data_IF_715405348772
#
_entry.id   IF_715405348772
#
_cell.length_a   1.000
_cell.length_b   1.000
_cell.length_c   1.000
_cell.angle_alpha   90.00
_cell.angle_beta   90.00
_cell.angle_gamma   90.00
#
_symmetry.space_group_name_H-M   'P 1'
#
loop_
_entity.id
_entity.type
_entity.pdbx_description
1 polymer ?
#
# COMPACT_ATOMS: atom_id res chain seq x y z
N UNK A 1 18.09 -18.81 4.64
CA UNK A 1 16.98 -18.23 4.83
C UNK A 1 17.05 -16.94 4.82
N UNK A 2 18.04 -16.14 3.99
CA UNK A 2 17.71 -15.04 3.38
C UNK A 2 17.10 -15.02 1.82
N UNK A 3 16.79 -15.91 1.38
CA UNK A 3 16.06 -16.15 -0.16
C UNK A 3 14.80 -16.60 0.58
N UNK A 4 14.09 -16.54 1.47
CA UNK A 4 12.93 -16.49 2.42
C UNK A 4 12.43 -14.72 2.87
N UNK A 5 13.50 -14.12 3.62
CA UNK A 5 13.20 -13.12 3.79
C UNK A 5 13.10 -11.99 2.49
N UNK A 6 13.87 -12.53 1.51
CA UNK A 6 13.81 -11.69 0.19
C UNK A 6 12.51 -12.19 -0.40
N UNK A 7 11.77 -12.91 -0.69
CA UNK A 7 10.47 -13.07 -0.99
C UNK A 7 9.67 -12.67 -0.19
N UNK A 8 9.21 -13.05 1.02
CA UNK A 8 8.93 -11.91 1.77
C UNK A 8 8.15 -10.56 1.51
N UNK A 9 9.59 -9.50 1.23
CA UNK A 9 9.73 -8.91 1.09
C UNK A 9 9.20 -8.20 -0.22
N UNK A 10 10.01 -8.89 -1.10
CA UNK A 10 8.86 -8.71 -2.45
C UNK A 10 7.52 -8.76 -2.66
N UNK A 11 6.84 -10.35 -1.81
CA UNK A 11 5.05 -9.88 -1.50
C UNK A 11 4.63 -8.90 -1.66
N UNK A 12 5.17 -8.34 0.25
CA UNK A 12 4.95 -7.38 0.96
C UNK A 12 4.68 -6.01 -0.39
N UNK A 13 6.01 -6.07 -1.20
CA UNK A 13 5.77 -4.62 -2.10
C UNK A 13 4.82 -4.80 -3.03
N UNK A 14 5.01 -5.92 -3.35
CA UNK A 14 3.85 -6.25 -4.78
C UNK A 14 2.34 -6.19 -3.96
N UNK A 15 2.29 -6.37 -2.95
CA UNK A 15 0.58 -6.11 -2.17
C UNK A 15 0.46 -4.29 -1.87
N UNK A 16 1.80 -3.78 -1.90
CA UNK A 16 1.47 -2.55 -1.17
C UNK A 16 1.79 -1.95 -2.47
N UNK A 17 1.87 -1.67 -3.52
CA UNK A 17 2.11 -1.48 -4.77
C UNK A 17 0.65 -1.43 -5.04
N UNK A 18 0.30 -3.21 -5.32
CA UNK A 18 -0.99 -3.42 -6.02
C UNK A 18 -2.23 -2.67 -5.00
N UNK A 19 -2.32 -2.53 -3.80
CA UNK A 19 -3.20 -1.40 -3.06
C UNK A 19 -2.99 -0.39 -3.66
N UNK A 20 -1.81 0.52 -3.84
CA UNK A 20 -1.77 1.91 -3.81
C UNK A 20 -1.92 2.27 -5.31
N UNK A 21 -2.07 1.43 -6.74
CA UNK A 21 -1.96 1.04 -8.07
C UNK A 21 -3.24 1.07 -8.03
N UNK A 22 -4.57 0.73 -7.02
CA UNK A 22 -5.42 0.20 -6.81
C UNK A 22 -6.11 1.33 -6.67
N UNK A 23 -5.88 2.36 -5.66
CA UNK A 23 -6.02 3.28 -4.66
C UNK A 23 -6.22 4.72 -5.84
N UNK A 24 -4.97 4.48 -6.87
CA UNK A 24 -4.88 5.51 -7.70
C UNK A 24 -5.90 5.33 -8.82
N UNK A 25 -5.92 3.84 -9.49
CA UNK A 25 -7.49 3.73 -9.97
C UNK A 25 -8.61 4.30 -9.64
N UNK A 26 -8.84 4.12 -8.39
CA UNK A 26 -9.87 4.37 -7.93
C UNK A 26 -9.97 6.45 -7.92
N UNK A 27 -8.87 6.96 -7.62
CA UNK A 27 -8.95 8.03 -7.67
C UNK A 27 -8.93 8.95 -9.06
N UNK A 28 -8.61 8.02 -10.24
CA UNK A 28 -8.91 8.64 -11.71
C UNK A 28 -10.29 8.41 -11.98
N UNK A 29 -10.95 7.17 -12.05
CA UNK A 29 -12.23 6.87 -11.81
C UNK A 29 -13.57 7.68 -11.36
N UNK A 30 -12.97 8.39 -10.10
CA UNK A 30 -13.75 9.48 -9.33
C UNK A 30 -13.85 10.94 -10.35
N UNK A 31 -13.05 11.26 -10.95
CA UNK A 31 -13.26 12.36 -11.57
C UNK A 31 -13.68 11.78 -13.38
N UNK A 32 -13.81 10.74 -13.71
CA UNK A 32 -14.25 9.86 -15.04
C UNK A 32 -13.71 8.52 -14.69
N UNK A 33 -15.36 7.38 -15.28
CA UNK A 33 -15.10 6.58 -15.29
C UNK A 33 -14.44 5.95 -16.54
N UNK A 34 -13.08 5.55 -16.17
CA UNK A 34 -12.56 5.43 -18.27
C UNK A 34 -12.20 3.70 -18.17
N UNK A 35 -11.82 2.97 -18.95
CA UNK A 35 -11.34 1.78 -19.19
C UNK A 35 -9.59 1.58 -18.29
N UNK A 36 -9.02 2.76 -18.84
CA UNK A 36 -7.69 2.94 -17.72
C UNK A 36 -7.62 2.35 -16.34
N UNK A 37 -8.65 4.21 -15.70
CA UNK A 37 -8.98 3.73 -14.46
C UNK A 37 -8.99 2.46 -13.85
N UNK A 38 -10.28 1.60 -14.36
CA UNK A 38 -10.75 0.65 -14.46
C UNK A 38 -9.66 -0.71 -14.19
N UNK A 39 -8.87 -0.82 -15.42
CA UNK A 39 -7.96 -1.58 -15.46
C UNK A 39 -6.64 -1.75 -14.38
N UNK A 40 -6.64 -0.14 -13.82
CA UNK A 40 -5.32 -0.19 -12.88
C UNK A 40 -6.34 -0.85 -11.55
N UNK A 41 -7.38 0.02 -11.34
CA UNK A 41 -7.71 -0.57 -9.91
C UNK A 41 -8.35 -1.94 -10.19
N UNK A 42 -8.88 -2.68 -10.76
CA UNK A 42 -9.17 -4.41 -10.71
C UNK A 42 -7.36 -5.46 -10.84
N UNK A 43 -6.45 -4.41 -11.77
CA UNK A 43 -5.39 -5.34 -11.77
C UNK A 43 -4.57 -4.77 -10.75
N UNK A 44 -4.35 -3.96 -9.94
CA UNK A 44 -3.77 -3.43 -8.84
C UNK A 44 -4.57 -4.29 -7.72
N UNK A 45 -5.92 -4.29 -7.56
CA UNK A 45 -6.00 -5.20 -6.31
C UNK A 45 -6.38 -6.33 -6.34
N UNK A 46 -6.49 -6.78 -7.80
CA UNK A 46 -5.93 -8.38 -7.91
C UNK A 46 -4.46 -8.70 -7.55
N UNK A 47 -3.77 -7.98 -8.10
CA UNK A 47 -2.18 -7.99 -7.75
C UNK A 47 -1.72 -8.68 -6.16
N UNK A 48 -2.84 -7.35 -5.30
CA UNK A 48 -2.82 -7.38 -4.09
C UNK A 48 -2.69 -8.76 -3.30
N UNK A 49 -4.34 -9.00 -3.92
CA UNK A 49 -5.32 -10.24 -3.49
C UNK A 49 -4.42 -11.20 -3.55
N UNK A 50 -3.54 -11.54 -4.46
CA UNK A 50 -2.57 -12.68 -4.61
C UNK A 50 -1.46 -12.96 -3.81
N UNK A 51 -1.12 -12.11 -3.68
CA UNK A 51 0.33 -11.29 -2.82
C UNK A 51 -0.07 -12.00 -1.26
N UNK A 52 -1.24 -11.27 -0.79
CA UNK A 52 -1.43 -11.62 0.34
C UNK A 52 -2.12 -12.61 0.43
N UNK A 53 -2.53 -13.42 0.14
CA UNK A 53 -3.18 -15.12 0.30
C UNK A 53 -2.11 -15.77 0.65
N UNK A 54 -0.77 -15.47 -0.10
CA UNK A 54 0.47 -16.61 -0.08
C UNK A 54 1.19 -15.73 1.48
N UNK A 55 1.05 -14.58 1.84
CA UNK A 55 2.34 -13.88 2.97
C UNK A 55 0.82 -14.11 4.37
N UNK A 56 -0.12 -14.29 4.44
CA UNK A 56 -1.01 -14.32 5.25
C UNK A 56 -0.49 -15.85 5.68
N UNK A 57 -0.27 -16.74 5.27
CA UNK A 57 0.40 -18.46 5.27
C UNK A 57 1.25 -18.33 6.52
N UNK A 58 1.97 -16.99 6.76
CA UNK A 58 3.26 -17.19 7.54
C UNK A 58 3.57 -15.97 7.92
N UNK A 59 2.71 -15.17 8.13
CA UNK A 59 2.78 -13.63 8.63
C UNK A 59 1.94 -13.81 9.80
N UNK A 60 2.02 -12.52 10.62
CA UNK A 60 0.90 -12.13 11.40
C UNK A 60 0.00 -11.01 10.47
N UNK A 61 -0.91 -11.11 11.20
CA UNK A 61 -2.01 -10.23 10.00
C UNK A 61 -1.79 -8.89 10.60
N UNK A 62 -1.55 -8.55 11.79
CA UNK A 62 -1.81 -7.01 12.40
C UNK A 62 -0.44 -6.42 11.64
N UNK A 63 0.73 -7.24 11.88
CA UNK A 63 2.09 -6.56 11.50
C UNK A 63 2.27 -6.51 10.04
N UNK A 64 1.29 -7.63 8.96
CA UNK A 64 1.23 -7.53 7.84
C UNK A 64 0.85 -6.42 7.25
N UNK A 65 -0.44 -5.74 7.73
CA UNK A 65 -1.18 -5.22 7.26
C UNK A 65 -0.54 -3.50 7.59
N UNK A 66 -0.10 -3.38 9.08
CA UNK A 66 0.67 -2.29 9.04
C UNK A 66 1.53 -1.72 8.08
N UNK A 67 2.45 -2.76 7.64
CA UNK A 67 3.73 -2.38 6.62
C UNK A 67 3.08 -1.81 5.35
N UNK A 68 1.52 -2.59 4.89
CA UNK A 68 1.21 -2.55 3.62
C UNK A 68 0.87 -1.04 3.57
N UNK A 69 -0.25 -0.97 4.57
CA UNK A 69 -1.07 0.44 4.88
C UNK A 69 -0.01 2.15 5.15
N UNK A 70 1.23 1.52 5.40
CA UNK A 70 2.22 2.68 5.66
C UNK A 70 3.08 2.85 4.68
N UNK A 71 3.33 2.10 3.64
CA UNK A 71 3.63 1.91 2.29
C UNK A 71 3.01 2.67 1.42
N UNK A 72 1.56 1.88 1.28
CA UNK A 72 0.50 2.24 0.67
C UNK A 72 0.02 3.98 0.94
N UNK A 73 0.25 4.59 1.99
CA UNK A 73 0.44 5.41 2.22
C UNK A 73 1.24 6.43 2.26
N UNK A 74 2.18 6.38 1.99
CA UNK A 74 3.27 6.85 1.36
C UNK A 74 3.37 6.87 -0.27
N UNK A 75 2.88 6.30 -1.02
CA UNK A 75 3.09 5.86 -2.44
C UNK A 75 1.32 6.62 -2.55
N UNK A 76 0.73 7.06 -1.70
CA UNK A 76 -0.56 7.78 -2.47
C UNK A 76 -0.69 9.10 -1.80
N UNK A 77 0.25 9.62 -1.03
CA UNK A 77 0.50 10.89 -0.83
C UNK A 77 1.11 11.65 -1.55
N UNK A 78 2.62 10.96 -2.03
CA UNK A 78 3.14 11.22 -3.03
C UNK A 78 2.57 11.52 -4.36
N UNK A 79 1.80 10.21 -4.63
CA UNK A 79 0.93 10.52 -5.61
C UNK A 79 0.01 11.98 -5.80
N UNK A 80 -0.84 11.94 -4.62
CA UNK A 80 -1.23 13.36 -4.38
C UNK A 80 -1.15 14.27 -4.58
N UNK A 81 0.62 14.68 -4.43
CA UNK A 81 0.94 15.70 -4.18
C UNK A 81 2.19 15.81 -6.00
N UNK A 82 2.02 14.82 -6.96
CA UNK A 82 2.13 14.87 -8.23
C UNK A 82 1.29 15.03 -8.79
N UNK A 83 0.30 15.14 -8.35
CA UNK A 83 -1.46 15.49 -8.87
C UNK A 83 -1.63 16.82 -9.10
N UNK A 84 -0.90 17.61 -7.96
CA UNK A 84 -0.82 19.04 -7.35
C UNK A 84 -2.12 18.92 -6.22
N UNK A 85 -2.67 17.96 -6.05
CA UNK A 85 -3.62 18.33 -5.14
C UNK A 85 -3.56 18.80 -3.48
N UNK A 86 -2.05 18.73 -3.45
CA UNK A 86 -1.30 19.46 -1.97
C UNK A 86 -1.82 18.47 -1.28
N UNK A 87 -0.83 18.38 0.18
CA UNK A 87 -1.05 18.28 1.24
C UNK A 87 -1.18 18.70 2.66
N UNK A 88 -2.35 18.13 3.30
CA UNK A 88 -2.87 18.93 4.48
C UNK A 88 -1.90 18.52 5.37
N UNK A 89 -1.72 19.90 6.40
CA UNK A 89 -0.87 19.09 7.95
C UNK A 89 -1.34 18.04 8.27
N UNK A 90 -2.97 18.20 8.46
CA UNK A 90 -3.58 16.46 8.81
C UNK A 90 -3.11 15.14 8.40
N UNK A 91 -2.96 15.33 6.80
CA UNK A 91 -2.72 14.01 5.95
C UNK A 91 -1.25 14.23 6.61
N UNK A 92 -0.08 14.96 6.62
CA UNK A 92 1.33 14.44 6.87
C UNK A 92 1.12 14.09 8.34
N UNK A 93 0.76 14.84 9.14
CA UNK A 93 0.76 14.11 10.69
C UNK A 93 0.02 12.53 10.92
N UNK A 94 -1.10 12.19 9.97
CA UNK A 94 -1.61 11.47 10.09
C UNK A 94 -0.71 9.90 9.48
N UNK A 95 0.26 10.42 8.15
CA UNK A 95 0.93 9.81 7.78
C UNK A 95 2.27 9.44 8.92
N UNK A 96 2.66 10.37 9.31
CA UNK A 96 3.54 10.61 10.96
C UNK A 96 3.35 9.07 11.52
N UNK A 97 2.03 9.37 12.53
CA UNK A 97 1.48 8.55 12.90
C UNK A 97 1.19 6.63 12.59
N UNK A 98 0.66 6.64 11.06
CA UNK A 98 1.30 5.20 10.74
C UNK A 98 2.67 4.77 10.78
N UNK A 99 3.97 5.63 10.50
CA UNK A 99 4.63 5.57 10.54
C UNK A 99 5.47 4.83 11.72
N UNK A 100 5.03 5.75 12.88
CA UNK A 100 5.63 5.79 14.08
C UNK A 100 5.02 4.27 14.46
N UNK A 101 3.75 4.11 14.32
CA UNK A 101 2.98 2.51 14.99
C UNK A 101 3.84 1.53 13.96
N UNK A 102 4.29 1.45 12.69
CA UNK A 102 5.15 0.72 12.22
C UNK A 102 6.33 0.32 12.95
N UNK A 103 7.23 1.69 13.24
CA UNK A 103 8.30 1.14 13.31
C UNK A 103 7.74 0.94 14.89
N UNK A 104 6.99 0.96 16.04
CA UNK A 104 7.10 -0.19 17.58
C UNK A 104 6.76 -1.38 16.70
N UNK A 105 6.04 -1.94 16.09
CA UNK A 105 5.17 -2.95 15.70
C UNK A 105 6.70 -3.44 15.24
N UNK A 106 7.60 -2.91 14.46
CA UNK A 106 9.03 -3.79 13.70
C UNK A 106 9.85 -3.53 15.05
N UNK A 107 10.26 -3.29 15.70
CA UNK A 107 10.77 -3.43 17.13
C UNK A 107 10.47 -4.74 17.88
N UNK A 108 9.28 -4.92 17.82
CA UNK A 108 8.80 -5.89 19.01
C UNK A 108 8.08 -7.40 18.44
N UNK A 109 8.57 -7.06 16.94
CA UNK A 109 8.35 -8.48 15.97
C UNK A 109 10.07 -9.42 15.36
#
# INVERSE_FOLDING_TARGET
MESMYLKTGILILAASLGYSGATIGMKMASGAWSATAVLFLLSGFLAATFAEIILMRGINLGALYLIIIAVETLIVLAYAFSIGEGLTTQQIVGAGFVLVGLAIVSVDG
#
